data_IF_045984006295
#
_entry.id   IF_045984006295
#
_cell.length_a   1.000
_cell.length_b   1.000
_cell.length_c   1.000
_cell.angle_alpha   90.00
_cell.angle_beta   90.00
_cell.angle_gamma   90.00
#
_symmetry.space_group_name_H-M   'P 1'
#
loop_
_entity.id
_entity.type
_entity.pdbx_description
1 polymer ?
#
# COMPACT_ATOMS: atom_id res chain seq x y z
N UNK A 1 -13.07 3.37 2.32
CA UNK A 1 -11.71 3.46 2.54
C UNK A 1 -11.52 3.91 1.33
N UNK A 2 -11.11 4.92 1.10
CA UNK A 2 -10.26 5.92 0.12
C UNK A 2 -8.77 5.52 -0.13
N UNK A 3 -8.48 4.98 -1.50
CA UNK A 3 -7.66 4.64 -1.87
C UNK A 3 -7.00 5.73 -3.37
N UNK A 4 -5.53 5.32 -3.18
CA UNK A 4 -5.03 6.25 -4.91
C UNK A 4 -4.38 4.55 -4.99
N UNK A 5 -4.75 4.13 -6.74
CA UNK A 5 -3.62 3.52 -7.64
C UNK A 5 -2.68 4.08 -7.88
N UNK A 6 -1.31 3.58 -8.01
CA UNK A 6 -0.14 4.00 -8.14
C UNK A 6 0.96 3.17 -8.87
N UNK A 7 1.30 2.97 -9.66
CA UNK A 7 2.85 2.33 -10.11
C UNK A 7 3.57 3.40 -10.68
N UNK A 8 4.84 1.97 -10.26
CA UNK A 8 6.47 2.41 -10.96
C UNK A 8 7.46 1.55 -11.64
N UNK A 9 7.19 1.89 -12.93
CA UNK A 9 7.81 1.29 -13.83
C UNK A 9 7.01 -0.28 -14.17
N UNK A 10 5.77 -0.39 -14.05
CA UNK A 10 4.76 -1.27 -13.96
C UNK A 10 4.49 -2.00 -12.68
N UNK A 11 5.01 -1.81 -12.18
CA UNK A 11 4.99 -2.51 -10.68
C UNK A 11 4.05 -1.63 -9.78
N UNK A 12 2.90 -2.00 -9.46
CA UNK A 12 1.88 -1.43 -9.30
C UNK A 12 1.14 -1.47 -7.87
N UNK A 13 0.55 -0.80 -6.71
CA UNK A 13 0.36 -1.25 -5.55
C UNK A 13 -1.08 -0.11 -5.34
N UNK A 14 -2.26 -0.40 -4.48
CA UNK A 14 -3.07 0.39 -3.95
C UNK A 14 -2.64 1.05 -2.84
N UNK A 15 -2.56 2.45 -2.70
CA UNK A 15 -1.97 3.14 -1.20
C UNK A 15 -2.85 2.99 -0.63
N UNK A 16 -3.26 3.44 0.77
CA UNK A 16 -4.32 4.01 1.64
C UNK A 16 -3.38 4.80 2.62
N UNK A 17 -4.21 6.04 2.37
CA UNK A 17 -3.36 7.24 3.66
C UNK A 17 -4.08 7.17 5.07
N UNK A 18 -3.26 6.30 5.80
CA UNK A 18 -3.50 5.73 7.29
C UNK A 18 -3.76 7.18 8.42
N UNK A 19 -3.73 8.26 7.86
CA UNK A 19 -3.76 9.58 8.81
C UNK A 19 -5.39 9.52 8.94
N UNK A 20 -5.94 9.45 7.88
CA UNK A 20 -7.79 9.50 7.31
C UNK A 20 -7.85 8.01 7.97
N UNK A 21 -7.63 7.12 7.40
CA UNK A 21 -8.52 5.62 7.31
C UNK A 21 -7.50 4.68 8.17
N UNK A 22 -8.48 4.31 9.32
CA UNK A 22 -8.14 2.95 9.81
C UNK A 22 -8.04 1.81 9.47
N UNK A 23 -7.27 0.40 8.80
CA UNK A 23 -6.89 -0.41 8.51
C UNK A 23 -6.72 -1.85 9.77
N UNK A 24 -7.57 -2.07 10.25
CA UNK A 24 -7.63 -2.83 11.21
C UNK A 24 -6.70 -4.30 10.68
N UNK A 25 -7.11 -4.90 9.64
CA UNK A 25 -6.17 -5.99 8.85
C UNK A 25 -5.97 -6.11 7.88
N UNK A 26 -4.64 -5.32 7.49
CA UNK A 26 -3.81 -4.95 6.12
C UNK A 26 -4.20 -6.15 5.41
N UNK A 27 -3.46 -7.50 5.93
CA UNK A 27 -2.76 -8.83 5.03
C UNK A 27 -4.28 -9.43 4.44
N UNK A 28 -5.18 -9.21 5.19
CA UNK A 28 -6.14 -9.54 4.35
C UNK A 28 -6.78 -8.61 3.47
N UNK A 29 -7.10 -7.29 3.72
CA UNK A 29 -7.20 -6.40 2.73
C UNK A 29 -6.45 -6.36 1.32
N UNK A 30 -5.04 -6.48 1.34
CA UNK A 30 -4.11 -6.91 0.34
C UNK A 30 -4.24 -7.73 -0.44
N UNK A 31 -4.74 -9.17 0.31
CA UNK A 31 -5.51 -10.28 -1.00
C UNK A 31 -7.01 -10.16 -1.43
N UNK A 32 -7.87 -9.07 -0.90
CA UNK A 32 -9.20 -8.59 -1.23
C UNK A 32 -8.76 -7.84 -2.30
N UNK A 33 -8.24 -6.35 -2.13
CA UNK A 33 -7.36 -5.35 -2.99
C UNK A 33 -7.00 -5.41 -4.22
N UNK A 34 -6.23 -6.66 -3.97
CA UNK A 34 -5.35 -6.94 -5.13
C UNK A 34 -5.41 -7.81 -6.42
N UNK A 35 -6.78 -8.66 -6.13
CA UNK A 35 -7.29 -9.69 -6.79
C UNK A 35 -7.49 -8.66 -7.86
N UNK A 36 -7.35 -8.56 -9.39
CA UNK A 36 -6.73 -8.65 -10.38
C UNK A 36 -8.81 -8.71 -11.19
N UNK A 37 -9.45 -9.75 -11.00
CA UNK A 37 -10.55 -10.04 -11.38
C UNK A 37 -11.78 -9.58 -10.37
N UNK A 38 -11.74 -9.46 -8.84
CA UNK A 38 -12.48 -8.94 -8.09
C UNK A 38 -12.59 -8.18 -7.17
N UNK A 39 -10.84 -7.77 -7.00
CA UNK A 39 -10.56 -6.54 -7.13
C UNK A 39 -10.12 -5.41 -7.52
N UNK A 40 -9.22 -4.48 -7.12
CA UNK A 40 -8.87 -3.44 -7.75
C UNK A 40 -7.65 -3.55 -8.66
N UNK A 41 -7.15 -5.01 -8.45
CA UNK A 41 -6.08 -5.27 -8.86
C UNK A 41 -4.74 -4.14 -8.83
N UNK A 42 -3.85 -5.04 -8.34
CA UNK A 42 -2.04 -4.86 -8.08
C UNK A 42 -1.53 -5.78 -7.57
N UNK A 43 0.28 -5.39 -7.68
CA UNK A 43 0.93 -6.78 -6.74
C UNK A 43 1.05 -6.53 -5.36
N UNK A 44 0.23 -5.37 -4.74
CA UNK A 44 -0.10 -5.48 -3.24
C UNK A 44 -0.44 -3.86 -2.45
N UNK A 45 -0.96 -3.90 -1.31
CA UNK A 45 -1.08 -2.87 -0.68
C UNK A 45 -0.16 -2.02 -0.01
N UNK A 46 -0.39 -0.87 -0.36
CA UNK A 46 0.73 0.21 0.87
C UNK A 46 -0.28 1.14 1.53
N UNK A 47 0.40 1.08 3.13
CA UNK A 47 -0.33 1.85 4.00
C UNK A 47 0.82 3.22 4.29
N UNK A 48 0.31 4.10 3.88
CA UNK A 48 1.25 5.46 4.26
C UNK A 48 0.48 6.04 5.48
N UNK A 49 1.01 5.89 6.54
CA UNK A 49 0.76 6.37 8.36
C UNK A 49 1.60 7.34 9.01
N UNK A 50 1.48 7.56 9.98
CA UNK A 50 1.69 8.12 11.12
C UNK A 50 3.10 7.27 11.80
N UNK A 51 4.55 8.14 11.57
CA UNK A 51 5.99 7.76 12.37
C UNK A 51 6.49 8.48 13.67
N UNK A 52 6.99 8.19 14.30
CA UNK A 52 7.62 8.61 15.70
C UNK A 52 8.83 9.16 15.76
N UNK A 53 9.67 8.82 13.96
CA UNK A 53 10.82 9.00 13.67
C UNK A 53 11.22 9.36 12.40
N UNK A 54 9.90 10.04 11.52
CA UNK A 54 10.06 10.02 10.51
C UNK A 54 8.88 11.01 9.73
N UNK A 55 8.38 11.68 8.85
CA UNK A 55 7.60 12.31 8.40
C UNK A 55 6.20 11.40 8.17
N UNK A 56 6.41 10.45 7.68
CA UNK A 56 5.64 9.09 7.32
C UNK A 56 6.14 7.59 7.23
N UNK A 57 5.24 6.66 7.70
CA UNK A 57 5.74 5.72 7.49
C UNK A 57 4.73 4.49 6.80
N UNK A 58 5.86 3.94 6.02
CA UNK A 58 5.42 3.20 5.29
C UNK A 58 5.39 1.65 5.40
N UNK A 59 4.22 1.04 5.18
CA UNK A 59 4.05 -0.44 5.50
C UNK A 59 3.16 -1.08 4.30
N UNK A 60 4.34 -2.21 3.49
CA UNK A 60 3.91 -2.87 2.41
C UNK A 60 3.28 -4.55 2.66
N UNK A 61 2.31 -4.69 1.59
CA UNK A 61 1.78 -5.90 1.85
C UNK A 61 1.55 -6.48 0.77
N UNK A 62 1.97 -7.68 0.02
CA UNK A 62 2.39 -8.16 -0.77
C UNK A 62 0.60 -8.50 -1.61
N UNK A 63 0.16 -9.57 -2.44
CA UNK A 63 -0.79 -9.79 -3.24
C UNK A 63 -1.38 -10.91 -2.33
N UNK A 64 -0.45 -11.72 -1.87
CA UNK A 64 -0.64 -12.64 -0.76
C UNK A 64 -0.90 -12.21 1.14
N UNK A 65 -0.77 -11.02 0.93
CA UNK A 65 -1.27 -10.93 2.56
C UNK A 65 0.31 -10.68 3.11
N UNK A 66 1.18 -11.35 2.77
CA UNK A 66 2.86 -11.10 3.49
C UNK A 66 3.28 -9.52 3.69
N UNK A 67 3.76 -9.42 4.39
CA UNK A 67 4.50 -7.70 5.08
C UNK A 67 6.02 -7.60 4.44
N UNK A 68 5.99 -7.01 3.82
CA UNK A 68 7.47 -6.68 2.90
C UNK A 68 8.41 -5.46 3.72
N UNK A 69 9.30 -6.28 3.86
CA UNK A 69 10.50 -5.26 4.25
C UNK A 69 10.92 -3.96 3.66
N UNK A 70 11.17 -3.90 2.28
CA UNK A 70 11.20 -2.86 1.48
C UNK A 70 10.69 -3.16 0.44
N UNK A 71 10.23 -2.60 -0.77
CA UNK A 71 10.09 -1.96 -2.18
C UNK A 71 10.81 -0.53 -2.77
N UNK A 72 11.87 -0.87 -3.32
CA UNK A 72 12.00 0.50 -4.08
C UNK A 72 11.20 1.19 -4.89
N UNK A 73 10.37 0.32 -5.58
CA UNK A 73 9.01 0.96 -6.73
C UNK A 73 8.28 1.55 -5.67
N UNK A 74 7.31 0.97 -4.90
CA UNK A 74 6.77 1.56 -4.21
C UNK A 74 6.88 3.24 -2.80
N UNK A 75 8.06 2.80 -2.53
CA UNK A 75 8.55 4.05 -1.88
C UNK A 75 9.06 5.53 -3.02
N UNK A 76 9.04 5.73 -4.45
CA UNK A 76 8.89 6.49 -5.20
C UNK A 76 7.36 7.09 -4.96
N UNK A 77 6.02 5.95 -5.24
CA UNK A 77 5.11 6.85 -5.17
C UNK A 77 4.50 7.43 -3.89
N UNK A 78 5.35 6.31 -3.25
CA UNK A 78 5.35 7.57 -1.37
C UNK A 78 5.74 8.54 -1.22
N UNK A 79 6.69 8.81 -2.21
CA UNK A 79 7.91 10.19 -1.75
C UNK A 79 6.68 11.22 -2.73
N UNK A 80 6.05 10.75 -3.80
CA UNK A 80 4.94 11.28 -4.78
C UNK A 80 3.84 11.91 -3.95
N UNK A 81 3.08 10.80 -2.92
CA UNK A 81 2.17 11.45 -2.33
C UNK A 81 1.94 11.81 -1.27
N UNK A 82 3.22 12.21 -0.58
CA UNK A 82 3.45 12.88 0.87
C UNK A 82 3.45 14.29 0.60
#
# INVERSE_FOLDING_TARGET
MRFTKMHGIGNDYIYVNCFEERIDNPAELAKIVSDRHFGIGGDGLILIGPSKIADVRMRIFNADGSEAEMCGNGIRCVAKYA
#
